data_IF_337285839885
#
_entry.id   IF_337285839885
#
_cell.length_a   1.000
_cell.length_b   1.000
_cell.length_c   1.000
_cell.angle_alpha   90.00
_cell.angle_beta   90.00
_cell.angle_gamma   90.00
#
_symmetry.space_group_name_H-M   'P 1'
#
loop_
_entity.id
_entity.type
_entity.pdbx_description
1 polymer ?
#
# COMPACT_ATOMS: atom_id res chain seq x y z
N UNK A 1 43.03 31.34 17.52
CA UNK A 1 43.48 32.38 16.76
C UNK A 1 44.35 31.20 15.40
N UNK A 2 44.23 30.65 14.64
CA UNK A 2 44.92 30.16 14.43
C UNK A 2 46.17 31.55 12.83
N UNK A 3 47.37 31.34 12.96
CA UNK A 3 47.92 32.73 12.29
C UNK A 3 48.28 32.60 10.96
N UNK A 4 48.45 33.83 10.35
CA UNK A 4 48.05 34.21 8.94
C UNK A 4 49.19 33.33 8.46
N UNK A 5 50.22 33.06 9.30
CA UNK A 5 50.97 31.83 8.29
C UNK A 5 50.67 30.79 8.22
N UNK A 6 50.02 30.22 9.14
CA UNK A 6 49.49 28.71 9.53
C UNK A 6 48.37 28.83 8.20
N UNK A 7 47.54 30.08 7.85
CA UNK A 7 46.52 29.54 6.86
C UNK A 7 46.93 29.55 5.61
N UNK A 8 48.17 30.40 5.02
CA UNK A 8 49.26 30.45 3.97
C UNK A 8 49.50 29.54 3.66
N UNK A 9 49.88 28.34 4.60
CA UNK A 9 50.23 27.00 4.59
C UNK A 9 49.30 25.80 4.24
N UNK A 10 48.14 25.95 4.79
CA UNK A 10 46.76 25.20 4.62
C UNK A 10 46.55 25.56 2.97
N UNK A 11 46.88 26.60 2.11
CA UNK A 11 46.40 27.18 0.98
C UNK A 11 47.58 26.49 -0.08
N UNK A 12 48.26 25.98 0.43
CA UNK A 12 49.40 24.91 -0.33
C UNK A 12 49.47 23.54 -0.03
N UNK A 13 48.92 22.95 0.77
CA UNK A 13 48.54 21.79 0.67
C UNK A 13 47.60 21.47 -0.38
N UNK A 14 48.03 20.14 -1.16
CA UNK A 14 47.30 19.72 -2.41
C UNK A 14 45.88 19.42 -1.96
N UNK A 15 45.47 18.45 -0.97
CA UNK A 15 44.47 18.42 -0.48
C UNK A 15 43.52 19.22 0.05
N UNK A 16 44.29 20.61 0.84
CA UNK A 16 43.09 21.70 1.31
C UNK A 16 42.86 22.33 -0.26
N UNK A 17 43.82 22.33 -0.75
CA UNK A 17 43.31 23.02 -2.41
C UNK A 17 42.40 22.77 -3.03
N UNK A 18 42.37 21.31 -3.12
CA UNK A 18 41.34 20.32 -3.64
C UNK A 18 39.89 20.40 -2.75
N UNK A 19 40.18 20.76 -1.42
CA UNK A 19 38.80 20.79 -0.55
C UNK A 19 38.28 22.28 -0.86
N UNK A 20 39.12 22.71 -0.81
CA UNK A 20 38.41 24.55 -1.20
C UNK A 20 38.08 24.60 -2.93
N UNK A 21 39.17 23.90 -3.56
CA UNK A 21 38.88 24.29 -5.08
C UNK A 21 37.34 23.34 -5.50
N UNK A 22 36.92 22.68 -4.73
CA UNK A 22 36.03 21.64 -4.89
C UNK A 22 34.84 22.03 -3.75
N UNK A 23 34.87 23.16 -2.49
CA UNK A 23 33.95 23.90 -2.10
C UNK A 23 34.15 25.11 -3.14
N UNK A 24 34.56 25.54 -3.65
CA UNK A 24 34.43 26.46 -4.62
C UNK A 24 34.41 26.10 -5.90
N UNK A 25 34.26 25.31 -6.86
CA UNK A 25 33.90 24.69 -7.54
C UNK A 25 32.47 24.90 -7.71
N UNK A 26 31.98 24.35 -6.94
CA UNK A 26 30.09 24.52 -6.68
C UNK A 26 30.03 25.83 -6.65
N UNK A 27 30.33 26.92 -5.69
CA UNK A 27 30.48 28.17 -6.13
C UNK A 27 30.55 29.02 -7.59
N UNK A 28 31.70 29.49 -8.60
CA UNK A 28 31.77 29.15 -9.73
C UNK A 28 30.89 28.69 -10.63
N UNK A 29 30.63 28.02 -10.65
CA UNK A 29 29.31 26.97 -11.29
C UNK A 29 28.10 27.98 -11.06
N UNK A 30 27.75 27.55 -10.04
CA UNK A 30 26.54 28.24 -9.45
C UNK A 30 26.71 30.08 -9.81
N UNK A 31 27.92 30.79 -10.04
CA UNK A 31 28.08 32.29 -10.01
C UNK A 31 28.36 32.32 -11.74
N UNK A 32 28.79 31.71 -12.73
CA UNK A 32 29.10 31.87 -13.77
C UNK A 32 27.35 31.56 -14.67
N UNK A 33 26.54 30.53 -14.30
CA UNK A 33 25.20 30.09 -14.50
C UNK A 33 24.42 31.47 -13.95
N UNK A 34 24.41 31.99 -12.89
CA UNK A 34 23.72 33.04 -12.48
C UNK A 34 24.20 34.42 -13.21
N UNK A 35 25.42 34.69 -13.95
CA UNK A 35 25.28 35.44 -14.47
C UNK A 35 25.30 35.72 -16.02
N UNK A 36 25.62 34.83 -16.84
CA UNK A 36 26.20 34.30 -17.96
C UNK A 36 24.54 33.92 -18.95
N UNK A 37 23.47 33.76 -17.86
CA UNK A 37 22.16 33.73 -18.85
C UNK A 37 21.68 35.20 -18.59
N UNK A 38 21.75 36.09 -19.95
CA UNK A 38 21.25 36.88 -20.01
C UNK A 38 19.77 37.17 -19.94
N UNK A 39 18.76 36.41 -19.39
CA UNK A 39 17.54 35.99 -19.96
C UNK A 39 17.07 35.50 -18.90
N UNK A 40 17.13 34.73 -17.63
CA UNK A 40 16.27 34.41 -16.48
C UNK A 40 16.49 33.57 -15.68
N UNK A 41 17.04 34.50 -14.72
CA UNK A 41 17.46 34.12 -13.11
C UNK A 41 15.96 33.36 -12.80
N UNK A 42 15.34 33.57 -13.29
CA UNK A 42 13.93 31.96 -13.10
C UNK A 42 13.87 30.50 -13.49
N UNK A 43 15.26 30.00 -13.99
CA UNK A 43 15.46 28.85 -14.45
C UNK A 43 15.77 28.26 -13.08
N UNK A 44 16.15 28.64 -12.26
CA UNK A 44 16.11 27.89 -10.44
C UNK A 44 15.29 28.02 -9.68
N UNK A 45 14.55 26.43 -9.83
CA UNK A 45 13.25 26.70 -9.01
C UNK A 45 14.29 26.51 -8.18
N UNK A 46 14.16 27.16 -6.68
CA UNK A 46 14.75 27.44 -5.52
C UNK A 46 13.81 26.55 -4.36
N UNK A 47 14.57 25.90 -3.80
CA UNK A 47 14.04 25.72 -2.26
C UNK A 47 13.17 26.56 -1.38
N UNK A 48 12.74 26.66 -1.39
CA UNK A 48 11.53 28.26 -0.36
C UNK A 48 11.46 27.13 0.79
N UNK A 49 11.10 28.05 2.09
CA UNK A 49 10.49 28.17 3.68
C UNK A 49 9.56 28.52 4.01
N UNK A 50 8.87 28.28 4.49
CA UNK A 50 7.38 29.05 4.59
C UNK A 50 8.40 29.92 5.61
N UNK A 51 7.17 31.17 6.22
CA UNK A 51 7.65 32.09 7.53
C UNK A 51 7.58 30.69 8.86
N UNK A 52 8.67 31.08 9.89
CA UNK A 52 8.55 30.48 10.80
C UNK A 52 8.76 28.62 10.78
N UNK A 53 9.48 28.51 9.94
CA UNK A 53 10.04 27.26 9.69
C UNK A 53 11.52 26.79 10.16
N UNK A 54 11.43 26.02 11.38
CA UNK A 54 12.74 25.42 12.07
C UNK A 54 13.24 24.50 11.42
N UNK A 55 14.68 24.13 11.39
CA UNK A 55 15.00 22.66 11.07
C UNK A 55 14.44 22.01 9.79
N UNK A 56 13.92 22.63 8.86
CA UNK A 56 13.91 22.00 8.05
C UNK A 56 14.82 21.50 6.85
N UNK A 57 14.50 20.64 5.99
CA UNK A 57 15.78 20.19 5.51
C UNK A 57 15.48 19.87 3.65
N UNK A 58 16.02 20.35 2.58
CA UNK A 58 15.53 20.38 1.22
C UNK A 58 16.48 19.93 0.63
N UNK A 59 16.16 18.92 -0.51
CA UNK A 59 16.97 18.32 -1.11
C UNK A 59 16.94 18.00 -2.85
N UNK A 60 17.25 18.96 -3.57
CA UNK A 60 17.12 19.09 -5.23
C UNK A 60 15.89 20.54 -5.25
N UNK A 61 14.80 20.38 -6.25
CA UNK A 61 14.75 22.19 -6.77
C UNK A 61 13.07 21.81 -6.43
N UNK A 62 12.08 23.34 -6.84
CA UNK A 62 11.27 23.77 -6.65
C UNK A 62 10.51 23.05 -5.30
N UNK A 63 11.33 22.96 -3.70
CA UNK A 63 10.48 22.73 -2.80
C UNK A 63 9.74 23.34 -2.21
N UNK A 64 9.23 23.53 -1.69
CA UNK A 64 8.42 24.70 -0.73
C UNK A 64 8.00 23.62 0.70
N UNK A 65 8.78 24.11 1.40
CA UNK A 65 8.72 23.43 3.00
C UNK A 65 7.88 24.46 3.73
N UNK A 66 6.72 23.66 4.40
CA UNK A 66 5.84 24.60 5.44
C UNK A 66 5.73 24.11 6.80
N UNK A 67 6.14 22.22 7.33
CA UNK A 67 6.02 21.64 8.14
C UNK A 67 7.36 21.99 9.23
N UNK A 68 7.30 22.26 10.49
CA UNK A 68 8.46 22.54 11.37
C UNK A 68 9.40 20.60 11.33
N UNK A 69 10.65 21.21 11.11
CA UNK A 69 11.49 19.99 11.08
C UNK A 69 11.08 18.92 10.39
N UNK A 70 10.25 19.19 8.92
CA UNK A 70 10.35 18.90 7.70
C UNK A 70 11.54 18.39 6.48
N UNK A 71 11.27 17.08 5.90
CA UNK A 71 12.32 17.02 4.67
C UNK A 71 11.77 16.86 3.62
N UNK A 72 12.18 17.51 2.71
CA UNK A 72 11.88 17.02 1.46
C UNK A 72 13.24 16.90 0.04
N UNK A 73 12.57 15.66 -0.08
CA UNK A 73 13.90 14.80 -1.33
C UNK A 73 13.13 14.61 -2.49
N UNK A 74 13.46 15.66 -3.26
CA UNK A 74 13.36 15.67 -5.21
C UNK A 74 12.98 16.84 -5.43
N UNK A 75 12.10 16.92 -6.65
CA UNK A 75 11.36 18.18 -7.19
C UNK A 75 10.36 18.46 -7.14
N UNK A 76 9.72 19.67 -6.28
CA UNK A 76 8.07 20.27 -7.08
C UNK A 76 7.46 19.87 -5.43
N UNK A 77 8.43 19.38 -4.90
CA UNK A 77 7.26 19.17 -3.06
C UNK A 77 6.59 19.81 -2.20
N UNK A 78 5.84 19.78 -1.77
CA UNK A 78 5.56 20.35 -0.69
C UNK A 78 5.12 19.50 0.62
N UNK A 79 5.76 19.98 1.85
CA UNK A 79 5.91 19.72 3.45
C UNK A 79 4.72 20.68 3.66
N UNK A 80 3.94 20.41 4.46
CA UNK A 80 2.76 20.91 5.13
C UNK A 80 2.57 20.16 6.67
N UNK A 81 2.92 19.41 7.39
CA UNK A 81 3.41 18.74 8.80
C UNK A 81 4.51 18.82 9.40
N UNK A 82 4.55 18.70 10.86
CA UNK A 82 5.44 18.56 11.73
C UNK A 82 5.81 17.53 11.48
N UNK A 83 7.72 17.56 10.95
CA UNK A 83 8.30 15.93 10.87
C UNK A 83 7.81 15.02 9.80
N UNK A 84 7.32 15.83 8.84
CA UNK A 84 6.70 15.25 7.55
C UNK A 84 8.00 15.12 6.91
N UNK A 85 8.17 13.70 6.08
CA UNK A 85 9.13 13.22 5.03
C UNK A 85 8.53 13.29 3.48
N UNK A 86 9.18 14.07 2.44
CA UNK A 86 8.27 13.59 1.21
C UNK A 86 9.52 13.62 0.15
N UNK A 87 9.56 12.61 -0.60
CA UNK A 87 10.36 12.47 -1.34
C UNK A 87 9.84 12.14 -2.51
N UNK A 88 10.74 12.27 -4.02
CA UNK A 88 10.20 11.67 -5.63
C UNK A 88 10.12 13.46 -5.97
N UNK A 89 8.77 13.11 -6.59
CA UNK A 89 8.93 14.18 -7.94
C UNK A 89 7.30 14.36 -7.71
N UNK A 90 6.77 15.89 -7.90
CA UNK A 90 5.59 16.85 -7.35
C UNK A 90 4.71 15.74 -6.96
N UNK A 91 4.92 15.48 -5.80
CA UNK A 91 3.71 14.57 -4.50
C UNK A 91 2.75 15.78 -4.32
N UNK A 92 1.45 14.86 -4.51
CA UNK A 92 -0.14 15.43 -4.11
C UNK A 92 0.21 16.31 -2.61
N UNK A 93 -0.22 17.83 -2.60
CA UNK A 93 0.19 18.79 -1.67
C UNK A 93 -1.18 18.55 -0.81
N UNK A 94 -0.85 18.16 0.55
CA UNK A 94 -1.78 17.61 1.81
C UNK A 94 -2.52 18.42 2.31
N UNK A 95 -3.91 18.53 2.37
CA UNK A 95 -4.37 19.68 3.11
C UNK A 95 -4.36 19.32 4.32
N UNK A 96 -4.89 20.48 5.22
CA UNK A 96 -5.61 20.56 6.71
C UNK A 96 -4.29 19.70 7.89
N UNK A 97 -3.02 20.07 7.25
CA UNK A 97 -2.21 19.64 7.77
C UNK A 97 -1.33 20.38 9.14
N UNK A 98 -0.96 19.88 10.66
CA UNK A 98 -0.40 20.90 11.89
C UNK A 98 1.02 21.15 11.43
N UNK A 99 1.37 22.52 11.08
CA UNK A 99 3.06 22.53 10.90
C UNK A 99 3.94 22.41 12.32
N UNK A 100 2.94 22.60 13.58
CA UNK A 100 3.46 22.41 14.95
C UNK A 100 3.52 21.27 15.67
N UNK A 101 2.39 20.70 15.33
CA UNK A 101 1.81 19.65 16.21
C UNK A 101 1.70 18.13 15.52
N UNK A 102 2.31 17.00 16.23
CA UNK A 102 2.16 15.98 16.10
C UNK A 102 0.65 15.56 16.18
N UNK A 103 -0.17 15.88 15.03
CA UNK A 103 -1.52 15.05 14.58
C UNK A 103 -1.52 13.55 14.13
N UNK A 104 -2.29 12.51 14.98
CA UNK A 104 -2.49 11.25 14.30
C UNK A 104 -2.88 11.57 12.75
N UNK A 105 -3.92 12.40 12.30
CA UNK A 105 -4.30 12.84 11.10
C UNK A 105 -3.63 13.15 9.83
N UNK A 106 -2.19 13.49 11.02
CA UNK A 106 -1.21 14.57 9.34
C UNK A 106 -0.58 13.16 8.90
N UNK A 107 -0.34 13.72 7.40
CA UNK A 107 1.16 12.83 6.83
C UNK A 107 2.06 13.02 7.85
N UNK A 108 2.99 12.26 7.52
CA UNK A 108 4.36 11.65 8.25
C UNK A 108 5.22 10.97 6.86
N UNK A 109 4.65 10.91 5.74
CA UNK A 109 5.65 10.27 5.03
C UNK A 109 4.55 10.27 3.79
N UNK A 110 5.48 11.09 2.29
CA UNK A 110 4.74 10.72 1.04
C UNK A 110 6.27 10.46 0.14
N UNK A 111 5.52 9.29 -0.68
CA UNK A 111 6.04 9.54 -2.08
C UNK A 111 5.62 9.89 -3.21
N UNK A 112 6.36 11.11 -3.84
CA UNK A 112 5.73 11.74 -4.87
C UNK A 112 6.33 10.84 -6.16
N UNK A 113 4.82 11.03 -7.07
CA UNK A 113 5.23 10.36 -8.76
C UNK A 113 4.05 11.18 -9.68
N UNK A 114 4.28 12.83 -9.51
CA UNK A 114 3.90 13.48 -10.17
C UNK A 114 4.35 14.13 -11.39
N UNK A 115 4.50 14.18 -12.45
CA UNK A 115 4.80 14.82 -14.05
C UNK A 115 5.39 16.15 -13.48
N UNK A 116 4.61 16.89 -13.15
CA UNK A 116 4.67 18.22 -12.89
C UNK A 116 3.46 18.70 -11.89
N UNK A 117 3.51 20.22 -11.66
CA UNK A 117 3.26 21.31 -10.80
C UNK A 117 1.30 20.81 -10.99
N UNK A 118 0.82 20.46 -12.05
CA UNK A 118 -0.25 20.61 -12.57
C UNK A 118 -0.97 19.13 -12.31
N UNK A 119 0.15 18.12 -12.58
CA UNK A 119 0.14 16.59 -12.72
C UNK A 119 0.52 15.95 -11.05
N UNK A 120 0.05 15.91 -10.00
CA UNK A 120 0.43 15.69 -9.08
C UNK A 120 -0.02 14.86 -8.36
N UNK A 121 0.73 13.47 -7.98
CA UNK A 121 0.65 12.48 -7.66
C UNK A 121 1.09 11.87 -6.56
N UNK A 122 0.62 11.08 -5.63
CA UNK A 122 1.21 10.06 -4.48
C UNK A 122 1.33 8.64 -4.99
N UNK A 123 2.95 8.04 -4.94
CA UNK A 123 2.75 6.28 -5.12
C UNK A 123 2.22 5.76 -3.83
N UNK A 124 2.79 6.61 -2.84
CA UNK A 124 2.83 5.94 -1.60
C UNK A 124 2.51 6.97 -0.36
N UNK A 125 1.39 6.74 0.97
CA UNK A 125 1.55 7.92 1.66
C UNK A 125 1.22 7.37 3.08
N UNK A 126 2.06 7.93 4.04
CA UNK A 126 1.90 7.39 5.37
C UNK A 126 1.46 8.34 6.18
N UNK A 127 0.61 8.01 7.65
CA UNK A 127 0.47 9.01 8.55
C UNK A 127 0.74 8.57 10.03
N UNK A 128 0.59 9.89 10.69
CA UNK A 128 1.40 9.34 12.00
C UNK A 128 0.32 8.72 12.86
N UNK A 129 -0.52 8.26 12.62
CA UNK A 129 -1.12 7.16 13.19
C UNK A 129 -0.78 5.72 12.58
N UNK A 130 0.20 5.86 11.92
CA UNK A 130 0.53 4.32 11.24
C UNK A 130 -0.05 3.94 10.13
N UNK A 131 -1.49 4.74 9.83
CA UNK A 131 -2.24 3.87 8.46
C UNK A 131 -1.26 4.63 7.16
N UNK A 132 -1.24 3.43 6.78
CA UNK A 132 -0.40 4.15 4.73
C UNK A 132 -1.71 3.45 3.94
N UNK A 133 -1.70 4.50 3.02
CA UNK A 133 -2.23 4.11 1.38
C UNK A 133 -0.86 4.05 0.53
N UNK A 134 -1.76 3.36 -0.82
CA UNK A 134 -1.03 2.66 -1.96
C UNK A 134 -1.95 3.20 -2.96
N UNK A 135 -1.89 3.42 -3.87
CA UNK A 135 -2.49 4.35 -5.08
C UNK A 135 -2.80 3.78 -6.46
N UNK A 136 -2.16 2.59 -6.57
CA UNK A 136 -2.11 2.03 -7.88
C UNK A 136 -2.69 0.35 -7.16
N UNK A 137 -1.21 -0.39 -7.51
CA UNK A 137 -1.06 -2.13 -6.92
C UNK A 137 -0.12 -2.28 -6.54
N UNK A 138 -0.60 -3.74 -5.54
CA UNK A 138 0.19 -4.25 -4.96
C UNK A 138 0.64 -5.28 -5.29
N UNK A 139 1.93 -6.15 -5.64
CA UNK A 139 2.13 -7.44 -5.91
C UNK A 139 2.68 -7.66 -4.22
N UNK A 140 1.94 -9.02 -3.60
CA UNK A 140 2.51 -9.64 -2.75
C UNK A 140 2.79 -10.41 -3.15
N UNK A 141 4.51 -10.85 -2.56
CA UNK A 141 4.98 -11.91 -2.97
C UNK A 141 4.98 -13.57 -1.84
N UNK A 142 5.46 -14.96 -1.69
CA UNK A 142 5.85 -15.51 -0.68
C UNK A 142 6.31 -14.49 0.52
N UNK A 143 6.82 -14.97 1.75
CA UNK A 143 6.77 -14.26 2.83
C UNK A 143 8.31 -14.83 2.67
N UNK A 144 9.29 -14.05 3.06
CA UNK A 144 10.88 -14.52 2.87
C UNK A 144 11.41 -13.77 3.72
N UNK A 145 11.56 -14.25 4.79
CA UNK A 145 12.36 -12.84 6.09
C UNK A 145 13.35 -14.16 6.76
N UNK A 146 14.20 -15.25 6.22
CA UNK A 146 14.88 -15.93 6.56
C UNK A 146 14.38 -16.86 8.04
N UNK A 147 14.63 -17.18 9.21
CA UNK A 147 14.35 -17.99 10.19
C UNK A 147 13.34 -17.51 10.68
N UNK A 148 12.65 -16.00 10.52
CA UNK A 148 11.76 -15.42 11.37
C UNK A 148 10.26 -15.86 11.18
N UNK A 149 9.48 -16.45 12.12
CA UNK A 149 7.99 -16.53 11.85
C UNK A 149 7.30 -15.64 11.67
N UNK A 150 6.51 -15.16 10.68
CA UNK A 150 5.69 -14.01 10.51
C UNK A 150 5.01 -13.89 11.43
N UNK A 151 4.06 -12.65 12.09
CA UNK A 151 3.51 -12.06 12.44
C UNK A 151 2.11 -12.65 12.36
N UNK A 152 0.99 -12.54 13.43
CA UNK A 152 -0.26 -12.26 12.78
C UNK A 152 -0.43 -11.88 12.31
N UNK A 153 -1.34 -12.26 10.89
CA UNK A 153 -1.85 -10.74 10.36
C UNK A 153 -0.96 -10.53 9.08
N UNK A 154 0.35 -11.37 9.12
CA UNK A 154 0.47 -11.27 7.75
C UNK A 154 -0.02 -11.81 6.24
N UNK A 155 0.04 -11.13 5.65
CA UNK A 155 -0.40 -11.65 3.54
C UNK A 155 0.29 -11.95 3.22
N UNK A 156 0.35 -13.11 2.47
CA UNK A 156 1.40 -13.35 1.15
C UNK A 156 0.78 -14.15 0.31
N UNK A 157 1.55 -14.51 -1.09
CA UNK A 157 0.67 -14.90 -2.05
C UNK A 157 1.93 -15.96 -2.83
N UNK A 158 1.07 -17.15 -2.88
CA UNK A 158 1.69 -18.02 -3.32
C UNK A 158 0.60 -18.68 -4.43
N UNK A 159 1.48 -19.30 -5.14
CA UNK A 159 0.56 -19.77 -6.73
C UNK A 159 0.20 -21.53 -6.60
N UNK A 160 0.32 -21.36 -5.73
CA UNK A 160 -0.27 -23.04 -5.21
C UNK A 160 -1.38 -22.53 -4.32
N UNK A 161 -1.27 -21.51 -3.68
CA UNK A 161 -2.92 -21.70 -2.44
C UNK A 161 -2.92 -20.17 -2.17
N UNK A 162 -2.91 -19.41 -3.44
CA UNK A 162 -2.95 -17.87 -3.47
C UNK A 162 -2.64 -16.91 -2.62
N UNK A 163 -4.05 -16.30 -2.04
CA UNK A 163 -3.76 -15.60 -1.11
C UNK A 163 -4.00 -16.13 0.12
N UNK A 164 -2.69 -15.88 1.07
CA UNK A 164 -3.26 -17.04 2.72
C UNK A 164 -2.94 -15.66 3.20
N UNK A 165 -3.30 -16.06 4.58
CA UNK A 165 -2.81 -14.98 6.06
C UNK A 165 -1.99 -15.97 6.93
N UNK A 166 -1.41 -15.30 7.82
CA UNK A 166 -0.70 -16.23 9.17
C UNK A 166 -1.86 -15.91 10.33
N UNK A 167 -2.35 -17.46 10.53
CA UNK A 167 -2.95 -16.81 12.03
C UNK A 167 -2.46 -17.92 12.80
N UNK A 168 -2.58 -18.26 13.88
CA UNK A 168 -2.41 -19.61 14.35
C UNK A 168 -1.10 -20.29 14.26
N UNK A 169 0.26 -19.39 14.08
CA UNK A 169 1.30 -20.51 13.59
C UNK A 169 1.67 -21.01 12.11
N UNK A 170 0.02 -20.49 11.59
CA UNK A 170 0.44 -21.57 10.04
C UNK A 170 -0.11 -20.45 9.16
N UNK A 171 0.10 -20.66 7.53
CA UNK A 171 -0.84 -20.27 6.83
C UNK A 171 -2.13 -20.46 6.78
N UNK A 172 -2.73 -20.04 6.28
CA UNK A 172 -4.14 -20.10 5.99
C UNK A 172 -4.73 -20.11 4.36
N UNK A 173 -5.42 -20.25 3.83
CA UNK A 173 -5.70 -19.81 2.57
C UNK A 173 -6.99 -19.26 2.57
N UNK A 174 -6.82 -17.72 1.99
CA UNK A 174 -8.08 -16.78 1.99
C UNK A 174 -8.94 -17.20 0.64
N UNK A 175 -8.76 -17.74 -0.27
CA UNK A 175 -9.90 -18.31 -0.98
C UNK A 175 -10.79 -18.92 -0.92
N UNK A 176 -12.04 -18.42 -1.12
CA UNK A 176 -13.40 -19.59 -1.40
C UNK A 176 -13.04 -20.46 -1.24
N UNK A 177 -13.05 -21.78 -0.60
CA UNK A 177 -13.01 -23.18 -1.30
C UNK A 177 -14.23 -23.52 -1.99
N UNK A 178 -14.31 -23.55 -2.94
CA UNK A 178 -16.19 -24.37 -3.54
C UNK A 178 -15.82 -25.67 -3.39
N UNK A 179 -16.74 -26.49 -3.28
CA UNK A 179 -17.17 -27.93 -2.94
C UNK A 179 -18.20 -28.33 -3.94
N UNK A 180 -17.82 -29.39 -4.48
CA UNK A 180 -18.92 -30.47 -5.56
C UNK A 180 -19.09 -31.45 -5.05
N UNK A 181 -20.31 -31.46 -4.64
CA UNK A 181 -20.81 -33.36 -4.06
C UNK A 181 -22.06 -33.48 -4.10
N UNK A 182 -22.16 -34.85 -4.35
CA UNK A 182 -23.86 -35.05 -3.38
C UNK A 182 -24.36 -34.90 -2.07
N UNK A 183 -25.48 -34.58 -2.08
CA UNK A 183 -26.14 -34.12 -0.65
C UNK A 183 -26.27 -35.35 -0.02
N UNK A 184 -25.99 -35.87 1.28
CA UNK A 184 -26.23 -36.62 2.41
C UNK A 184 -27.75 -36.38 2.33
N UNK A 185 -29.14 -37.35 1.63
CA UNK A 185 -30.37 -37.99 1.61
C UNK A 185 -30.45 -38.32 0.89
N UNK A 186 -31.85 -39.09 1.54
CA UNK A 186 -32.70 -40.45 0.48
C UNK A 186 -33.08 -39.12 -0.37
N UNK A 187 -33.23 -39.61 -1.78
CA UNK A 187 -34.28 -39.17 -2.48
C UNK A 187 -35.57 -40.14 -3.09
N UNK A 188 -36.44 -40.10 -2.28
CA UNK A 188 -37.60 -40.88 -2.26
C UNK A 188 -38.85 -40.94 -2.32
N UNK A 189 -38.95 -39.29 -3.14
CA UNK A 189 -39.97 -38.56 -3.36
C UNK A 189 -41.04 -38.02 -2.22
N UNK A 190 -40.65 -38.09 -0.94
CA UNK A 190 -40.99 -37.21 0.12
C UNK A 190 -39.78 -36.73 0.92
N UNK A 191 -38.76 -36.94 0.83
CA UNK A 191 -37.98 -36.30 1.55
C UNK A 191 -37.63 -34.84 0.91
N UNK A 192 -37.56 -33.86 2.24
CA UNK A 192 -37.06 -32.65 1.50
C UNK A 192 -35.70 -31.98 2.17
N UNK A 193 -35.49 -32.99 2.92
CA UNK A 193 -34.08 -32.32 3.94
C UNK A 193 -32.91 -33.10 3.40
N UNK A 194 -31.98 -32.43 3.17
CA UNK A 194 -30.38 -32.48 2.79
C UNK A 194 -29.42 -32.03 3.30
N UNK A 195 -28.40 -32.50 3.46
CA UNK A 195 -27.55 -32.01 4.15
C UNK A 195 -26.09 -32.36 2.95
N UNK A 196 -25.03 -31.17 3.18
CA UNK A 196 -23.64 -31.15 2.85
C UNK A 196 -22.67 -31.74 3.78
N UNK A 197 -21.58 -32.47 2.97
CA UNK A 197 -20.87 -33.11 4.38
C UNK A 197 -19.84 -32.05 5.23
N UNK A 198 -20.14 -31.07 4.76
CA UNK A 198 -18.81 -29.82 5.69
C UNK A 198 -19.58 -28.44 5.46
N UNK A 199 -19.76 -27.35 6.21
CA UNK A 199 -20.24 -26.52 6.75
C UNK A 199 -19.97 -25.74 5.35
N UNK A 200 -21.19 -24.50 5.33
CA UNK A 200 -21.41 -23.73 3.84
C UNK A 200 -21.36 -22.46 3.84
N UNK A 201 -20.83 -21.56 3.28
CA UNK A 201 -21.02 -19.81 3.57
C UNK A 201 -22.33 -19.80 3.38
N UNK A 202 -23.40 -19.43 4.02
CA UNK A 202 -24.70 -18.76 3.95
C UNK A 202 -24.78 -17.67 2.52
N UNK A 203 -25.71 -18.34 1.92
CA UNK A 203 -26.19 -18.13 0.45
C UNK A 203 -24.91 -18.13 -0.53
N UNK A 204 -24.08 -19.17 -0.58
CA UNK A 204 -23.68 -19.97 -1.85
C UNK A 204 -23.90 -20.92 -2.26
N UNK A 205 -25.35 -21.87 -1.41
CA UNK A 205 -25.59 -22.76 -1.82
C UNK A 205 -26.01 -23.20 -2.95
N UNK A 206 -25.73 -23.67 -3.86
CA UNK A 206 -26.66 -23.86 -5.78
C UNK A 206 -27.36 -25.46 -5.24
N UNK A 207 -28.19 -25.67 -5.36
CA UNK A 207 -28.87 -27.03 -5.82
C UNK A 207 -28.71 -27.50 -6.95
N UNK A 208 -28.82 -28.72 -7.18
CA UNK A 208 -29.41 -29.43 -8.56
C UNK A 208 -29.82 -30.85 -8.28
N UNK A 209 -30.93 -31.16 -8.84
CA UNK A 209 -31.99 -32.11 -9.10
C UNK A 209 -31.41 -32.57 -10.24
N UNK A 210 -31.18 -34.00 -10.48
CA UNK A 210 -30.73 -34.63 -11.66
C UNK A 210 -30.01 -33.93 -12.42
N UNK A 211 -29.55 -32.94 -12.43
CA UNK A 211 -27.99 -31.87 -13.30
C UNK A 211 -29.35 -30.69 -13.71
N UNK A 212 -30.76 -30.40 -13.22
CA UNK A 212 -31.76 -29.25 -13.18
C UNK A 212 -31.26 -28.61 -12.01
N UNK A 213 -30.57 -27.22 -12.11
CA UNK A 213 -30.55 -26.43 -11.38
C UNK A 213 -31.68 -26.24 -10.41
N UNK A 214 -31.76 -25.99 -9.21
CA UNK A 214 -33.02 -25.83 -8.55
C UNK A 214 -33.34 -24.36 -8.13
N UNK A 215 -34.09 -23.36 -8.16
CA UNK A 215 -33.92 -22.01 -7.42
C UNK A 215 -34.23 -22.04 -5.88
N UNK A 216 -33.12 -22.32 -5.50
CA UNK A 216 -32.94 -22.15 -3.84
C UNK A 216 -32.63 -20.75 -3.47
N UNK A 217 -33.43 -20.39 -2.12
CA UNK A 217 -33.13 -19.20 -1.48
C UNK A 217 -32.74 -20.24 0.11
N UNK A 218 -30.92 -20.07 0.22
CA UNK A 218 -30.57 -20.45 1.86
C UNK A 218 -30.91 -19.36 2.67
N UNK A 219 -32.11 -19.81 3.30
CA UNK A 219 -32.86 -18.90 4.32
C UNK A 219 -32.64 -19.35 5.75
N UNK A 220 -32.11 -20.42 5.66
CA UNK A 220 -31.53 -21.18 6.87
C UNK A 220 -30.04 -21.50 7.73
N UNK A 221 -30.04 -20.86 9.14
CA UNK A 221 -29.40 -20.51 10.09
C UNK A 221 -28.14 -22.02 9.88
N UNK A 222 -28.64 -22.80 9.78
CA UNK A 222 -27.75 -24.08 9.97
C UNK A 222 -26.74 -24.52 8.38
N UNK A 223 -25.60 -24.11 8.73
CA UNK A 223 -24.91 -23.87 7.48
C UNK A 223 -23.97 -25.18 6.88
N UNK A 224 -25.43 -26.56 7.62
CA UNK A 224 -25.00 -27.88 6.61
C UNK A 224 -26.43 -28.18 5.77
N UNK A 225 -27.31 -27.92 6.55
CA UNK A 225 -28.65 -28.12 5.83
C UNK A 225 -29.12 -27.69 4.78
N UNK A 226 -30.55 -28.08 4.15
CA UNK A 226 -30.97 -27.19 3.40
C UNK A 226 -32.23 -28.22 2.85
N UNK A 227 -33.39 -27.12 2.96
CA UNK A 227 -34.56 -27.79 2.51
C UNK A 227 -35.00 -27.40 0.91
N UNK A 228 -35.26 -28.48 0.14
CA UNK A 228 -36.19 -28.08 -1.61
C UNK A 228 -37.86 -27.74 -0.55
N UNK A 229 -38.19 -26.94 -1.59
CA UNK A 229 -39.65 -26.46 -1.27
C UNK A 229 -40.97 -27.31 -1.71
N UNK A 230 -40.23 -28.29 -2.58
CA UNK A 230 -40.65 -29.47 -2.86
C UNK A 230 -40.07 -31.06 -2.89
N UNK A 231 -40.71 -31.84 -2.65
CA UNK A 231 -39.57 -33.35 -2.54
C UNK A 231 -39.52 -33.80 -4.24
N UNK A 232 -38.05 -33.90 -4.66
CA UNK A 232 -37.69 -34.77 -5.51
C UNK A 232 -38.57 -35.74 -5.98
N UNK A 233 -39.29 -35.32 -7.35
CA UNK A 233 -39.28 -36.31 -7.97
C UNK A 233 -38.61 -37.94 -8.37
N UNK A 234 -39.01 -39.23 -7.69
CA UNK A 234 -38.93 -40.18 -8.69
C UNK A 234 -38.95 -40.29 -10.04
N UNK A 235 -37.82 -40.36 -10.59
CA UNK A 235 -37.66 -40.22 -12.22
C UNK A 235 -36.87 -41.55 -12.77
N UNK A 236 -36.15 -41.91 -12.01
CA UNK A 236 -35.63 -43.11 -12.39
C UNK A 236 -34.79 -43.95 -11.09
N UNK A 237 -33.80 -44.64 -11.17
CA UNK A 237 -33.02 -46.01 -9.92
C UNK A 237 -31.90 -44.90 -9.72
N UNK A 238 -31.73 -44.29 -9.97
CA UNK A 238 -30.50 -43.00 -10.03
C UNK A 238 -30.73 -41.22 -9.46
N UNK A 239 -31.69 -41.03 -9.09
CA UNK A 239 -31.69 -39.91 -8.97
C UNK A 239 -31.08 -39.29 -7.60
N UNK A 240 -30.71 -38.18 -8.22
CA UNK A 240 -29.55 -37.40 -6.97
C UNK A 240 -29.74 -35.57 -6.66
N UNK A 241 -28.79 -35.40 -5.94
CA UNK A 241 -29.19 -34.10 -5.18
C UNK A 241 -27.60 -33.98 -5.28
N UNK A 242 -27.43 -33.24 -6.49
CA UNK A 242 -25.81 -32.20 -6.19
C UNK A 242 -25.91 -31.01 -5.92
N UNK A 243 -24.71 -30.67 -4.94
CA UNK A 243 -24.83 -29.59 -3.95
C UNK A 243 -23.26 -28.66 -4.88
N UNK A 244 -23.30 -27.42 -5.07
CA UNK A 244 -22.00 -26.80 -5.05
C UNK A 244 -22.18 -25.88 -4.19
N UNK A 245 -21.25 -25.57 -2.94
CA UNK A 245 -21.25 -24.20 -2.41
C UNK A 245 -19.69 -24.05 -2.13
N UNK A 246 -19.28 -22.54 -1.55
CA UNK A 246 -18.52 -22.20 -0.86
C UNK A 246 -18.27 -22.89 0.56
N UNK A 247 -17.24 -23.51 1.20
CA UNK A 247 -16.41 -23.97 2.31
C UNK A 247 -16.94 -22.05 3.13
N UNK A 248 -17.30 -22.78 4.50
CA UNK A 248 -17.23 -22.17 5.40
C UNK A 248 -15.67 -21.69 5.80
N UNK A 249 -15.31 -20.53 5.74
CA UNK A 249 -14.03 -20.05 6.79
C UNK A 249 -14.04 -20.29 8.36
#
# INVERSE_FOLDING_TARGET
>A
MRSRRELKAMWRDPNMKELIDSLWREYPGLYNEKYASTGSASQWLRNTFGEDIEFAQAMGQDNFLEGNRSIAIGQGLNTKSFFELVFGSYAKIAGNQDPDLWKATDRLLALGNGTDADTRSNAFEVFKSGLFKLFNAIVVGKYEHENEVPVGGTLQFTVENWLELFADGKWNSVTPVTITEQALGVVDGVNVVFSATKDYQTGSLIVFVNGLKQVYKSEDVDNRQFTLPEAPKIIGFTDVVEIIYTLKN
#
